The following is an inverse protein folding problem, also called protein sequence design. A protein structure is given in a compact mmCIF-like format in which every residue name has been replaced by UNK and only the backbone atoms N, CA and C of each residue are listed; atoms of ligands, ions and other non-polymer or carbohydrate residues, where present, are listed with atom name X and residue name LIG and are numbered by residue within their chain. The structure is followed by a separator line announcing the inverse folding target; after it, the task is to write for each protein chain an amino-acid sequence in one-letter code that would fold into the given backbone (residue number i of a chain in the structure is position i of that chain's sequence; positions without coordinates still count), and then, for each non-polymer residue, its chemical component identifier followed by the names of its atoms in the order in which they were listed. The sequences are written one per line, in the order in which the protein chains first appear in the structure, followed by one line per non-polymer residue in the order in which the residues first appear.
data_IF_991543156048
#
_entry.id   IF_991543156048
#
_cell.length_a   1.000
_cell.length_b   1.000
_cell.length_c   1.000
_cell.angle_alpha   90.00
_cell.angle_beta   90.00
_cell.angle_gamma   90.00
#
_symmetry.space_group_name_H-M   'P 1'
#
loop_
_entity.id
_entity.type
_entity.pdbx_description
1 polymer ?
#
# COMPACT_ATOMS: atom_id res chain seq x y z
N UNK A 1 -8.96 -18.87 13.95
CA UNK A 1 -8.31 -19.19 12.64
C UNK A 1 -9.07 -18.57 11.39
N UNK A 2 -8.63 -17.71 10.46
CA UNK A 2 -9.52 -17.12 9.54
C UNK A 2 -9.36 -18.61 8.41
N UNK A 3 -10.06 -19.15 7.36
CA UNK A 3 -10.25 -20.93 6.93
C UNK A 3 -10.83 -20.20 5.54
N UNK A 4 -9.96 -20.87 4.40
CA UNK A 4 -10.80 -20.80 2.86
C UNK A 4 -10.68 -22.28 2.74
N UNK A 5 -12.30 -22.33 2.55
CA UNK A 5 -12.63 -23.85 1.95
C UNK A 5 -12.98 -23.65 0.48
N UNK A 6 -11.92 -24.66 0.10
CA UNK A 6 -11.85 -24.21 -1.47
C UNK A 6 -13.15 -26.14 -1.92
N UNK A 7 -13.65 -25.99 -2.79
CA UNK A 7 -14.42 -27.26 -3.25
C UNK A 7 -13.95 -26.70 -5.24
N UNK A 8 -13.19 -28.11 -5.72
CA UNK A 8 -13.49 -28.17 -7.22
C UNK A 8 -14.71 -28.02 -7.97
N UNK A 9 -14.99 -27.17 -8.81
CA UNK A 9 -16.00 -26.70 -9.88
C UNK A 9 -15.76 -27.07 -11.30
N UNK A 10 -14.80 -28.02 -11.72
CA UNK A 10 -14.70 -28.00 -13.08
C UNK A 10 -13.23 -26.60 -13.50
N UNK A 11 -13.07 -26.70 -14.82
CA UNK A 11 -12.25 -25.30 -15.43
C UNK A 11 -12.43 -24.03 -14.97
N UNK A 12 -11.89 -22.78 -14.39
CA UNK A 12 -12.14 -21.86 -14.79
C UNK A 12 -12.69 -21.07 -15.95
N UNK A 13 -13.46 -20.18 -16.24
CA UNK A 13 -13.79 -19.15 -17.51
C UNK A 13 -14.34 -18.21 -16.98
N UNK A 14 -13.32 -16.97 -17.88
CA UNK A 14 -13.66 -15.70 -17.37
C UNK A 14 -12.92 -14.99 -17.78
N UNK A 15 -12.80 -13.47 -17.46
CA UNK A 15 -11.76 -12.97 -17.28
C UNK A 15 -11.48 -12.18 -15.99
N UNK A 16 -10.58 -11.47 -15.06
CA UNK A 16 -9.85 -10.83 -14.17
C UNK A 16 -9.18 -9.66 -14.48
N UNK A 17 -9.35 -8.66 -14.16
CA UNK A 17 -8.24 -7.73 -14.06
C UNK A 17 -7.17 -7.79 -12.91
N UNK A 18 -6.15 -7.90 -13.26
CA UNK A 18 -4.90 -8.19 -12.31
C UNK A 18 -4.65 -6.68 -11.58
N UNK A 19 -4.61 -6.28 -10.26
CA UNK A 19 -4.36 -5.03 -9.95
C UNK A 19 -2.78 -4.84 -9.73
N UNK A 20 -2.21 -3.85 -9.59
CA UNK A 20 -0.66 -3.20 -9.78
C UNK A 20 0.01 -4.23 -8.39
N UNK A 21 1.34 -4.06 -9.10
CA UNK A 21 2.62 -5.15 -8.58
C UNK A 21 2.98 -4.52 -6.87
N UNK A 22 2.26 -4.82 -6.21
CA UNK A 22 3.41 -5.06 -5.09
C UNK A 22 4.42 -4.65 -5.14
N UNK A 23 5.07 -5.38 -5.78
CA UNK A 23 6.44 -5.49 -5.82
C UNK A 23 7.30 -4.17 -5.61
N UNK A 24 6.28 -3.68 -7.04
CA UNK A 24 6.90 -1.85 -7.64
C UNK A 24 6.04 -1.29 -6.89
N UNK A 25 4.85 -1.10 -5.93
CA UNK A 25 4.55 -0.09 -5.03
C UNK A 25 5.52 0.12 -3.51
N UNK A 26 5.76 -0.76 -3.47
CA UNK A 26 6.68 -0.92 -2.02
C UNK A 26 7.58 0.13 -2.38
N UNK A 27 8.38 -0.03 -3.38
CA UNK A 27 10.02 1.06 -3.17
C UNK A 27 8.97 2.32 -3.58
N UNK A 28 8.41 2.11 -4.56
CA UNK A 28 7.66 3.63 -5.06
C UNK A 28 6.69 4.54 -3.48
N UNK A 29 6.56 3.78 -3.17
CA UNK A 29 5.18 4.26 -1.69
C UNK A 29 6.63 4.53 -0.88
N UNK A 30 8.22 4.03 -0.97
CA UNK A 30 9.34 4.17 0.52
C UNK A 30 10.05 6.32 -0.53
N UNK A 31 10.12 6.10 -2.02
CA UNK A 31 10.53 7.00 -2.78
C UNK A 31 9.61 8.00 -2.55
N UNK A 32 8.26 8.22 -1.79
CA UNK A 32 8.01 9.62 -1.63
C UNK A 32 8.38 9.92 -0.13
N UNK A 33 9.33 9.70 0.69
CA UNK A 33 10.39 10.10 1.43
C UNK A 33 11.22 11.04 0.65
N UNK A 34 12.18 10.87 -0.40
CA UNK A 34 12.65 12.05 -1.04
C UNK A 34 12.50 12.98 -1.87
N UNK A 35 11.30 13.16 -1.63
CA UNK A 35 10.39 15.08 -2.17
C UNK A 35 9.59 15.56 -1.20
N UNK A 36 9.56 16.77 -0.68
CA UNK A 36 8.43 17.28 -0.60
C UNK A 36 7.14 17.40 -1.05
N UNK A 37 7.43 17.50 -2.36
CA UNK A 37 5.92 17.19 -3.00
C UNK A 37 5.17 16.27 -2.75
N UNK A 38 3.51 16.29 -2.97
CA UNK A 38 2.88 14.97 -2.86
C UNK A 38 3.54 13.96 -4.72
N UNK A 39 3.12 12.79 -3.72
CA UNK A 39 3.89 11.37 -4.69
C UNK A 39 1.95 11.15 -4.61
N UNK A 40 2.10 11.03 -6.36
CA UNK A 40 0.28 10.50 -6.86
C UNK A 40 1.08 9.22 -7.62
N UNK A 41 0.18 8.46 -6.68
CA UNK A 41 0.61 6.63 -7.44
C UNK A 41 -0.87 6.11 -7.49
N UNK A 42 -1.21 5.61 -9.09
CA UNK A 42 -2.49 4.89 -9.50
C UNK A 42 -2.16 3.32 -9.38
N UNK A 43 -3.33 2.82 -9.19
CA UNK A 43 -3.05 1.39 -9.68
C UNK A 43 -2.62 0.46 -8.38
N UNK A 44 -2.61 0.86 -6.84
CA UNK A 44 -1.87 0.62 -5.88
C UNK A 44 -2.70 -0.91 -5.62
N UNK A 45 -2.37 -2.04 -5.19
CA UNK A 45 -3.32 -3.32 -4.59
C UNK A 45 -3.44 -2.88 -3.62
N UNK A 46 -4.50 -3.66 -2.84
CA UNK A 46 -5.54 -3.95 -1.61
C UNK A 46 -4.70 -4.84 -0.70
N UNK A 47 -3.71 -4.68 -0.75
CA UNK A 47 -2.92 -6.05 -0.16
C UNK A 47 -1.96 -5.29 1.56
N UNK A 48 -1.92 -6.39 2.55
CA UNK A 48 -1.58 -6.06 3.52
C UNK A 48 -0.49 -5.27 3.49
N UNK A 49 0.80 -5.91 2.86
CA UNK A 49 2.11 -5.41 2.81
C UNK A 49 1.96 -3.51 2.84
N UNK A 50 1.35 -3.05 1.38
CA UNK A 50 0.61 -1.91 1.28
C UNK A 50 0.31 -1.23 2.43
N UNK A 51 -0.56 -1.56 3.13
CA UNK A 51 -1.42 -0.79 4.15
C UNK A 51 -0.23 -0.75 5.33
N UNK A 52 0.40 -1.80 5.91
CA UNK A 52 1.27 -1.86 6.54
C UNK A 52 2.65 -0.63 6.56
N UNK A 53 3.19 -0.65 5.32
CA UNK A 53 3.83 -0.03 4.33
C UNK A 53 3.28 1.78 4.62
N UNK A 54 2.34 2.15 4.47
CA UNK A 54 1.69 3.32 5.07
C UNK A 54 1.50 3.81 6.20
N UNK A 55 1.10 2.95 6.88
CA UNK A 55 0.76 3.10 8.43
C UNK A 55 2.39 3.59 8.39
N UNK A 56 2.99 2.51 8.62
CA UNK A 56 4.84 3.34 8.94
C UNK A 56 5.21 5.05 8.16
N UNK A 57 4.76 5.18 7.38
CA UNK A 57 4.81 6.35 6.72
C UNK A 57 3.98 7.26 7.52
N UNK A 58 2.94 6.98 8.07
CA UNK A 58 2.23 7.61 9.20
C UNK A 58 2.47 7.92 10.14
N UNK A 59 3.27 6.88 10.85
CA UNK A 59 3.65 6.82 12.17
C UNK A 59 5.16 7.70 11.66
N UNK A 60 5.83 8.07 10.61
CA UNK A 60 7.12 8.81 10.13
C UNK A 60 6.43 10.52 10.35
N UNK A 61 5.15 10.57 10.34
CA UNK A 61 4.74 11.61 9.52
C UNK A 61 4.20 12.17 8.65
N UNK A 62 4.11 11.35 7.73
CA UNK A 62 3.39 11.05 6.37
C UNK A 62 2.19 11.57 6.56
N UNK A 63 1.31 12.81 5.33
CA UNK A 63 -0.39 12.24 5.45
C UNK A 63 0.11 11.34 4.13
N UNK A 64 -1.12 10.61 4.14
CA UNK A 64 -1.32 9.73 3.63
C UNK A 64 -2.71 9.61 2.98
N UNK A 65 -3.34 9.84 1.56
CA UNK A 65 -4.75 9.67 1.38
C UNK A 65 -5.04 8.66 0.14
N UNK A 66 -5.81 8.21 0.44
CA UNK A 66 -6.16 6.85 -0.61
C UNK A 66 -7.59 6.77 -1.15
N UNK A 67 -7.85 6.66 -2.38
CA UNK A 67 -9.20 6.86 -3.53
C UNK A 67 -8.95 5.87 -4.30
N UNK A 68 -9.47 4.53 -3.63
CA UNK A 68 -10.01 3.39 -4.51
C UNK A 68 -8.36 2.57 -4.56
N UNK A 69 -7.70 2.71 -5.62
CA UNK A 69 -6.88 2.32 -5.86
C UNK A 69 -5.61 3.33 -6.27
N UNK A 70 -6.07 4.30 -6.35
CA UNK A 70 -4.84 5.89 -6.04
C UNK A 70 -4.65 6.39 -5.04
N UNK A 71 -3.23 6.80 -4.19
CA UNK A 71 -2.69 6.89 -3.62
C UNK A 71 -2.12 8.40 -3.54
N UNK A 72 -2.38 9.24 -2.85
CA UNK A 72 -1.22 10.60 -2.32
C UNK A 72 -0.52 10.29 -1.10
N UNK A 73 0.49 10.57 -1.24
CA UNK A 73 1.68 10.79 0.15
C UNK A 73 2.33 11.91 -0.23
N UNK A 74 1.86 12.88 1.23
CA UNK A 74 2.90 14.05 1.33
C UNK A 74 3.87 14.09 2.26
N UNK A 75 5.10 13.86 2.30
CA UNK A 75 5.98 13.99 3.05
C UNK A 75 6.88 15.14 3.94
N UNK A 76 6.21 16.36 3.91
CA UNK A 76 6.86 17.29 3.77
C UNK A 76 7.01 17.35 5.64
N UNK A 77 6.13 17.17 6.36
CA UNK A 77 6.21 16.95 8.15
C UNK A 77 6.47 15.74 8.15
N UNK A 78 7.26 15.10 8.13
CA UNK A 78 8.15 14.09 8.56
C UNK A 78 8.94 14.16 9.21
N UNK A 79 8.82 13.99 11.05
CA UNK A 79 9.09 14.51 12.05
C UNK A 79 9.85 13.24 13.32
N UNK A 80 9.14 12.01 12.44
CA UNK A 80 10.16 10.81 13.12
C UNK A 80 10.91 9.91 12.10
N UNK A 81 12.24 9.27 12.63
CA UNK A 81 12.50 8.07 11.80
C UNK A 81 12.57 7.49 12.75
N UNK A 82 11.76 7.29 14.19
CA UNK A 82 11.66 6.21 15.07
C UNK A 82 10.12 5.60 14.65
N UNK A 83 10.06 4.09 14.43
CA UNK A 83 8.69 3.69 14.62
C UNK A 83 8.55 2.54 15.32
N UNK A 84 8.11 2.94 16.35
CA UNK A 84 7.57 2.07 17.87
C UNK A 84 7.11 0.50 17.21
N UNK A 85 7.91 -0.51 17.32
CA UNK A 85 7.12 -1.80 17.42
C UNK A 85 6.53 -2.27 18.33
N UNK A 86 5.76 -2.80 18.58
CA UNK A 86 5.05 -2.93 19.90
C UNK A 86 3.25 -2.25 20.51
N UNK A 87 2.71 -2.50 19.88
CA UNK A 87 1.29 -2.79 21.05
C UNK A 87 0.42 -4.24 20.88
#
# INVERSE_FOLDING_TARGET
MKQILITGNGPLCGEVSVAGAKNAALPIIAASLLTPEPLQVSNIPGVRDISTSLQLLQLLGCAVERSGTDLIIHSRDVHSVHVPYEQ
#
